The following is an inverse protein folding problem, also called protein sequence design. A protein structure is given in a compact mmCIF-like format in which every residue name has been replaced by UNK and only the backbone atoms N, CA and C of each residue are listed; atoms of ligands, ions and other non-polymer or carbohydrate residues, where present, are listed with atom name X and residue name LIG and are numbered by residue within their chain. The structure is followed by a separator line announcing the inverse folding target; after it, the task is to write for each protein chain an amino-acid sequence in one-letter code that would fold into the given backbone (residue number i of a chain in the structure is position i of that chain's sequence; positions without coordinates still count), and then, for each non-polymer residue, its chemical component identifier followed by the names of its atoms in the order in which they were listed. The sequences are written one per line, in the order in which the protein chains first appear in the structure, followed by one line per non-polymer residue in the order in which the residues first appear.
data_IF_542072714798
#
_entry.id   IF_542072714798
#
_cell.length_a   1.000
_cell.length_b   1.000
_cell.length_c   1.000
_cell.angle_alpha   90.00
_cell.angle_beta   90.00
_cell.angle_gamma   90.00
#
_symmetry.space_group_name_H-M   'P 1'
#
loop_
_entity.id
_entity.type
_entity.pdbx_description
1 polymer ?
#
# COMPACT_ATOMS: atom_id res chain seq x y z
N UNK A 1 0.93 -10.57 -13.44
CA UNK A 1 0.10 -9.84 -12.63
C UNK A 1 1.32 -9.14 -11.82
N UNK A 2 0.98 -7.56 -11.31
CA UNK A 2 1.52 -7.09 -9.65
C UNK A 2 0.13 -7.08 -8.71
N UNK A 3 0.96 -7.53 -7.45
CA UNK A 3 0.45 -7.97 -6.13
C UNK A 3 1.31 -7.83 -5.20
N UNK A 4 0.64 -7.34 -4.21
CA UNK A 4 1.28 -6.97 -2.83
C UNK A 4 0.55 -7.41 -1.44
N UNK A 5 1.31 -7.19 -0.56
CA UNK A 5 0.86 -8.08 1.19
C UNK A 5 0.24 -6.90 1.60
N UNK A 6 -0.42 -6.50 2.26
CA UNK A 6 -0.81 -5.03 3.08
C UNK A 6 -1.20 -5.22 4.38
N UNK A 7 -0.34 -5.06 5.03
CA UNK A 7 -0.48 -5.61 6.85
C UNK A 7 -0.06 -3.62 7.62
N UNK A 8 -1.32 -2.70 7.16
CA UNK A 8 -1.15 -1.55 8.17
C UNK A 8 -1.24 -1.51 9.25
N UNK A 9 -0.09 -0.59 10.09
CA UNK A 9 0.44 -0.85 11.75
C UNK A 9 -0.79 0.32 11.93
N UNK A 10 -1.89 -0.43 12.22
CA UNK A 10 -3.25 0.86 12.77
C UNK A 10 -2.84 0.73 14.29
N UNK A 11 -2.27 0.64 14.88
CA UNK A 11 -2.15 0.20 16.16
C UNK A 11 -1.50 1.32 16.99
N UNK A 12 -1.07 2.30 15.89
CA UNK A 12 -0.20 3.61 16.93
C UNK A 12 -1.00 4.43 16.96
N UNK A 13 -1.45 4.97 17.92
CA UNK A 13 -2.38 6.36 18.18
C UNK A 13 -1.59 7.47 17.40
N UNK A 14 -0.81 7.18 17.65
CA UNK A 14 0.24 8.53 17.38
C UNK A 14 0.46 9.18 15.84
N UNK A 15 -0.16 8.00 15.24
CA UNK A 15 0.40 8.19 13.55
C UNK A 15 -0.86 7.34 12.71
N UNK A 16 -1.73 7.23 12.81
CA UNK A 16 -2.91 7.07 11.91
C UNK A 16 -2.96 7.34 11.08
N UNK A 17 -2.80 8.27 10.86
CA UNK A 17 -2.72 9.58 9.95
C UNK A 17 -1.72 9.31 8.40
N UNK A 18 -0.85 9.03 9.26
CA UNK A 18 0.68 8.51 8.43
C UNK A 18 0.87 7.00 7.97
N UNK A 19 0.19 6.01 8.70
CA UNK A 19 -0.01 4.81 8.10
C UNK A 19 -1.39 4.85 7.19
N UNK A 20 -2.36 5.70 7.15
CA UNK A 20 -2.87 5.90 5.92
C UNK A 20 -2.05 6.08 4.83
N UNK A 21 -1.42 7.49 4.86
CA UNK A 21 -0.83 7.89 4.11
C UNK A 21 -0.03 6.82 3.30
N UNK A 22 1.24 6.33 3.85
CA UNK A 22 2.41 5.44 3.67
C UNK A 22 1.36 4.49 3.00
N UNK A 23 0.45 3.71 3.44
CA UNK A 23 -0.65 2.59 2.53
C UNK A 23 -1.04 3.11 1.16
N UNK A 24 -1.50 4.40 1.26
CA UNK A 24 -2.26 4.81 0.25
C UNK A 24 -0.90 5.21 -0.78
N UNK A 25 -0.03 5.45 -0.40
CA UNK A 25 1.48 5.44 -1.53
C UNK A 25 1.90 4.13 -1.70
N UNK A 26 1.97 2.94 -1.08
CA UNK A 26 2.55 1.48 -1.33
C UNK A 26 1.26 1.16 -2.70
N UNK A 27 0.06 1.54 -2.41
CA UNK A 27 -1.02 1.21 -3.03
C UNK A 27 -0.97 1.95 -4.74
N UNK A 28 -0.59 3.00 -4.48
CA UNK A 28 0.08 3.96 -6.08
C UNK A 28 0.99 3.89 -6.27
N UNK A 29 2.16 3.15 -6.02
CA UNK A 29 3.12 2.84 -6.27
C UNK A 29 2.86 1.36 -7.02
N UNK A 30 2.60 0.10 -6.33
CA UNK A 30 1.38 -1.46 -7.08
C UNK A 30 0.96 -0.86 -8.59
N UNK A 31 -0.17 0.09 -8.24
CA UNK A 31 -0.98 0.18 -9.39
C UNK A 31 -0.06 0.90 -10.85
N UNK A 32 1.04 1.42 -10.10
CA UNK A 32 1.67 1.61 -11.52
C UNK A 32 2.79 0.89 -12.10
N UNK A 33 2.98 0.00 -11.41
CA UNK A 33 3.94 -1.03 -11.82
C UNK A 33 3.40 -1.59 -13.07
N UNK A 34 1.96 -1.62 -13.55
CA UNK A 34 1.62 -2.18 -14.72
C UNK A 34 0.18 -0.78 -15.05
N UNK A 35 0.45 -0.03 -15.56
CA UNK A 35 -0.48 1.09 -16.17
C UNK A 35 -1.59 0.28 -17.15
N UNK A 36 -2.03 -0.74 -17.66
CA UNK A 36 -2.62 -1.08 -18.80
C UNK A 36 -3.83 -1.80 -17.89
N UNK A 37 -3.58 -2.61 -16.71
CA UNK A 37 -4.51 -3.10 -15.88
C UNK A 37 -4.40 -2.75 -13.83
N UNK A 38 -4.98 -2.92 -13.57
CA UNK A 38 -5.38 -3.14 -12.13
C UNK A 38 -4.64 -4.14 -11.57
N UNK A 39 -3.65 -3.59 -10.10
CA UNK A 39 -2.80 -4.71 -9.25
C UNK A 39 -4.10 -5.31 -8.39
N UNK A 40 -3.75 -6.10 -7.58
CA UNK A 40 -4.05 -7.28 -6.91
C UNK A 40 -3.63 -6.86 -5.55
N UNK A 41 -4.50 -6.92 -4.35
CA UNK A 41 -4.03 -6.65 -2.69
C UNK A 41 -4.10 -8.48 -2.46
N UNK A 42 -3.03 -8.63 -2.79
CA UNK A 42 -3.19 -10.28 -2.37
C UNK A 42 -3.33 -11.17 -0.99
N UNK A 43 -2.63 -10.45 0.16
CA UNK A 43 -2.63 -10.63 1.40
C UNK A 43 -3.23 -9.06 2.24
N UNK A 44 -4.29 -9.42 3.47
CA UNK A 44 -4.14 -8.40 4.56
C UNK A 44 -4.99 -8.99 5.85
N UNK A 45 -4.89 -8.43 6.83
CA UNK A 45 -4.89 -9.40 8.27
C UNK A 45 -6.79 -8.62 8.13
N UNK A 46 -7.51 -9.53 8.37
CA UNK A 46 -9.21 -8.89 8.56
C UNK A 46 -8.80 -8.95 9.88
N UNK A 47 -8.06 -9.33 10.63
CA UNK A 47 -7.87 -8.93 12.60
C UNK A 47 -6.89 -8.07 13.00
N UNK A 48 -6.30 -8.86 13.46
CA UNK A 48 -4.55 -8.93 14.18
C UNK A 48 -3.47 -9.72 13.19
N UNK A 49 -2.41 -9.15 13.27
CA UNK A 49 -1.79 -9.95 12.93
C UNK A 49 -0.51 -10.67 14.50
N UNK A 50 -0.26 -12.00 14.18
CA UNK A 50 0.57 -11.96 15.61
C UNK A 50 2.58 -11.76 15.61
N UNK A 51 2.58 -11.12 14.22
CA UNK A 51 4.31 -11.20 14.18
C UNK A 51 4.73 -9.43 14.12
N UNK A 52 3.72 -8.87 13.89
CA UNK A 52 3.80 -7.20 14.39
C UNK A 52 4.21 -7.08 16.10
N UNK A 53 4.89 -5.82 15.95
CA UNK A 53 5.27 -5.41 17.94
C UNK A 53 3.81 -5.58 18.48
N UNK A 54 3.19 -4.99 18.04
CA UNK A 54 1.35 -4.84 18.61
C UNK A 54 0.41 -5.23 17.65
N UNK A 55 -0.22 -6.22 18.31
CA UNK A 55 -1.31 -7.09 17.51
C UNK A 55 -2.54 -6.47 18.20
N UNK A 56 -3.32 -5.27 17.95
CA UNK A 56 -4.35 -4.95 18.27
C UNK A 56 -5.50 -5.35 16.83
N UNK A 57 -6.48 -5.51 17.72
CA UNK A 57 -7.51 -5.37 16.53
C UNK A 57 -7.99 -3.94 15.42
N UNK A 58 -8.28 -4.26 14.89
CA UNK A 58 -8.85 -2.86 14.06
C UNK A 58 -9.77 -2.32 14.66
N UNK A 59 -10.41 -1.08 14.84
CA UNK A 59 -11.70 -0.58 15.12
C UNK A 59 -12.85 -0.54 14.23
N UNK A 60 -13.78 -0.70 14.65
CA UNK A 60 -14.75 -0.78 13.72
C UNK A 60 -15.14 0.15 12.67
N UNK A 61 -15.38 -0.30 11.52
CA UNK A 61 -15.23 0.68 10.55
C UNK A 61 -14.05 0.54 9.55
N UNK A 62 -12.93 0.76 9.99
CA UNK A 62 -11.30 0.36 9.62
C UNK A 62 -11.07 -0.09 8.90
N UNK A 63 -11.92 -1.61 8.68
CA UNK A 63 -11.54 -2.68 7.51
C UNK A 63 -12.16 -2.35 6.26
N UNK A 64 -13.33 -1.74 6.47
CA UNK A 64 -14.18 -1.28 5.18
C UNK A 64 -13.46 0.01 4.94
N UNK A 65 -12.90 0.48 5.66
CA UNK A 65 -12.65 1.66 5.04
C UNK A 65 -11.01 1.58 3.97
N UNK A 66 -9.82 0.66 4.96
CA UNK A 66 -8.56 0.25 4.53
C UNK A 66 -9.35 -1.03 2.72
N UNK A 67 -10.01 -1.57 2.66
CA UNK A 67 -10.65 -2.25 1.92
C UNK A 67 -10.81 -1.26 0.56
N UNK A 68 -11.42 -0.43 0.62
CA UNK A 68 -12.31 0.85 0.08
C UNK A 68 -10.82 1.81 -0.86
N UNK A 69 -10.03 1.66 0.66
CA UNK A 69 -8.73 2.76 -0.49
C UNK A 69 -8.04 1.89 -1.28
N UNK A 70 -7.72 0.22 -1.00
CA UNK A 70 -6.89 -0.31 -2.25
C UNK A 70 -7.85 -0.36 -3.20
N UNK A 71 -9.45 -0.25 -3.07
CA UNK A 71 -10.01 -0.60 -4.56
C UNK A 71 -9.74 0.91 -5.18
N UNK A 72 -9.73 2.53 -4.14
CA UNK A 72 -9.96 3.60 -4.90
C UNK A 72 -8.50 3.79 -5.49
N UNK A 73 -7.33 3.51 -5.36
CA UNK A 73 -6.04 3.43 -5.51
C UNK A 73 -6.03 2.66 -6.69
N UNK A 74 -6.70 1.46 -6.89
CA UNK A 74 -6.97 0.76 -8.37
C UNK A 74 -6.67 -0.97 -8.24
N UNK A 75 -6.59 -1.35 -6.93
CA UNK A 75 -7.24 -2.91 -6.74
C UNK A 75 -8.35 -3.45 -7.30
N UNK A 76 -8.32 -4.51 -8.05
CA UNK A 76 -9.24 -5.00 -8.48
C UNK A 76 -9.52 -6.83 -7.34
N UNK A 77 -9.18 -6.82 -6.26
CA UNK A 77 -9.21 -7.54 -5.62
C UNK A 77 -8.37 -7.03 -4.00
N UNK A 78 -9.68 -7.34 -2.92
CA UNK A 78 -9.21 -7.47 -1.47
C UNK A 78 -9.66 -8.58 -0.71
N UNK A 79 -8.03 -9.40 -0.63
CA UNK A 79 -7.92 -10.92 -0.30
C UNK A 79 -7.29 -11.12 1.47
N UNK A 80 -7.27 -12.00 1.63
CA UNK A 80 -6.86 -12.03 3.51
C UNK A 80 -6.21 -13.45 3.58
N UNK A 81 -5.03 -12.87 4.18
CA UNK A 81 -4.54 -14.00 5.46
C UNK A 81 -5.22 -13.57 6.68
N UNK A 82 -6.02 -14.83 6.92
CA UNK A 82 -6.25 -16.05 6.54
C UNK A 82 -7.95 -16.58 6.67
N UNK A 83 -8.33 -17.16 6.08
CA UNK A 83 -9.72 -17.54 6.33
C UNK A 83 -10.33 -18.34 7.41
N UNK A 84 -9.77 -19.16 7.96
CA UNK A 84 -9.47 -19.86 9.16
C UNK A 84 -8.02 -19.76 9.75
N UNK A 85 -8.29 -19.38 10.83
CA UNK A 85 -7.37 -19.07 12.10
C UNK A 85 -6.53 -20.85 12.41
N UNK A 86 -5.51 -21.01 12.06
CA UNK A 86 -4.66 -22.68 12.45
C UNK A 86 -4.21 -22.42 14.01
N UNK A 87 -4.45 -23.74 14.31
CA UNK A 87 -4.39 -24.49 15.37
C UNK A 87 -3.15 -24.75 16.06
N UNK A 88 -2.36 -24.61 15.35
CA UNK A 88 -0.71 -24.75 15.61
C UNK A 88 -0.01 -23.70 14.85
N UNK A 89 1.46 -24.01 14.91
CA UNK A 89 2.52 -23.59 14.31
C UNK A 89 2.91 -22.01 14.62
N UNK A 90 3.21 -21.32 13.65
CA UNK A 90 3.99 -19.66 14.13
C UNK A 90 2.22 -18.68 13.82
N UNK A 91 1.39 -19.28 12.93
CA UNK A 91 0.07 -18.63 12.28
C UNK A 91 -0.57 -19.04 13.61
N UNK A 92 -0.95 -19.51 14.53
CA UNK A 92 -1.77 -19.64 15.26
C UNK A 92 -2.35 -18.77 15.94
N UNK A 93 -1.80 -17.95 16.21
CA UNK A 93 -2.00 -16.59 16.59
C UNK A 93 -2.96 -15.61 15.66
N UNK A 94 -2.20 -15.51 14.17
CA UNK A 94 -3.18 -14.66 13.35
C UNK A 94 -3.90 -14.35 13.19
N UNK A 95 -4.47 -13.60 12.59
CA UNK A 95 -5.95 -13.17 12.43
C UNK A 95 -6.42 -13.82 11.42
N UNK A 96 -7.68 -14.20 11.66
CA UNK A 96 -8.78 -14.80 10.38
C UNK A 96 -10.10 -14.38 10.45
N UNK A 97 -10.61 -14.86 9.29
CA UNK A 97 -12.19 -14.58 9.19
C UNK A 97 -13.08 -15.35 10.10
N UNK A 98 -12.89 -17.00 10.63
CA UNK A 98 -13.25 -17.79 10.85
C UNK A 98 -11.98 -17.59 12.42
N UNK A 99 -12.38 -17.79 13.73
CA UNK A 99 -11.21 -17.70 14.81
C UNK A 99 -11.25 -19.36 15.20
N UNK A 100 -10.97 -19.38 15.80
CA UNK A 100 -10.37 -21.20 16.39
C UNK A 100 -12.12 -21.75 17.17
N UNK A 101 -13.21 -21.18 17.60
CA UNK A 101 -14.36 -21.00 18.20
C UNK A 101 -15.35 -21.66 16.89
N UNK A 102 -14.43 -21.80 15.92
CA UNK A 102 -15.31 -21.52 14.27
C UNK A 102 -17.19 -20.11 14.64
N UNK A 103 -17.27 -19.82 14.95
CA UNK A 103 -18.01 -18.75 15.16
C UNK A 103 -18.23 -17.69 14.11
N UNK A 104 -19.62 -17.90 13.32
CA UNK A 104 -19.58 -16.73 12.22
C UNK A 104 -20.41 -15.24 12.97
N UNK A 105 -20.36 -15.67 14.30
CA UNK A 105 -20.89 -14.83 14.82
C UNK A 105 -19.85 -14.02 15.60
N UNK A 106 -18.91 -13.05 14.84
CA UNK A 106 -17.53 -12.67 15.37
C UNK A 106 -18.06 -10.92 14.54
N UNK A 107 -17.37 -9.80 15.11
CA UNK A 107 -17.48 -8.71 14.65
C UNK A 107 -16.36 -8.62 13.17
N UNK A 108 -15.43 -9.62 13.27
CA UNK A 108 -14.33 -9.69 12.33
C UNK A 108 -15.11 -10.55 10.82
N UNK A 109 -15.88 -11.85 11.52
CA UNK A 109 -16.56 -11.71 10.20
C UNK A 109 -17.64 -11.15 9.53
N UNK A 110 -18.43 -10.37 10.45
CA UNK A 110 -19.62 -9.37 9.97
C UNK A 110 -19.05 -8.00 9.19
N UNK A 111 -17.57 -7.43 9.56
CA UNK A 111 -16.94 -6.58 9.07
C UNK A 111 -16.52 -6.89 7.47
N UNK A 112 -15.36 -8.25 7.47
CA UNK A 112 -15.47 -8.95 6.10
C UNK A 112 -16.77 -9.21 5.37
N UNK A 113 -17.47 -9.40 6.16
CA UNK A 113 -18.84 -9.77 5.16
C UNK A 113 -19.67 -8.51 4.32
N UNK A 114 -19.90 -7.01 5.46
CA UNK A 114 -20.04 -6.14 4.89
C UNK A 114 -18.98 -5.74 3.75
N UNK A 115 -17.33 -5.89 4.05
CA UNK A 115 -16.48 -5.73 2.77
C UNK A 115 -16.82 -6.13 1.40
N UNK A 116 -17.41 -7.37 1.56
CA UNK A 116 -18.17 -8.15 0.69
C UNK A 116 -19.31 -8.16 -0.32
N UNK A 117 -20.25 -7.60 0.69
CA UNK A 117 -21.81 -6.68 0.33
C UNK A 117 -20.98 -5.02 -0.62
N UNK A 118 -20.80 -4.53 0.12
CA UNK A 118 -19.99 -3.61 -0.62
C UNK A 118 -19.20 -3.36 -1.55
N UNK A 119 -18.57 -4.37 -2.12
CA UNK A 119 -17.48 -4.60 -3.66
C UNK A 119 -18.72 -4.82 -4.38
N UNK A 120 -19.70 -5.87 -4.26
CA UNK A 120 -20.67 -5.92 -4.79
C UNK A 120 -21.53 -4.68 -5.56
N UNK A 121 -21.86 -3.91 -4.09
CA UNK A 121 -22.59 -2.59 -5.09
C UNK A 121 -21.65 -1.64 -5.77
N UNK A 122 -20.41 -1.78 -6.01
CA UNK A 122 -19.47 -1.30 -7.05
C UNK A 122 -18.96 -1.64 -7.61
N UNK A 123 -19.47 -2.69 -8.20
CA UNK A 123 -18.52 -3.93 -9.10
C UNK A 123 -18.40 -3.09 -10.32
N UNK A 124 -18.90 -1.95 -10.74
CA UNK A 124 -19.21 -1.33 -12.17
C UNK A 124 -17.69 -0.58 -12.17
N UNK A 125 -16.53 -0.34 -10.90
CA UNK A 125 -15.09 0.03 -10.82
C UNK A 125 -14.27 -1.00 -11.37
N UNK A 126 -14.54 -2.53 -11.35
CA UNK A 126 -13.90 -3.28 -11.56
C UNK A 126 -13.01 -3.41 -12.77
N UNK A 127 -11.94 -3.66 -12.95
CA UNK A 127 -11.32 -3.49 -14.49
C UNK A 127 -11.22 -2.20 -14.47
N UNK A 128 -11.07 -1.07 -13.80
CA UNK A 128 -11.17 0.54 -14.31
C UNK A 128 -9.67 0.84 -13.77
N UNK A 129 -9.18 1.97 -14.33
CA UNK A 129 -7.79 2.20 -14.29
C UNK A 129 -7.82 3.84 -14.47
N UNK A 130 -6.63 4.30 -13.11
CA UNK A 130 -6.69 5.61 -13.03
C UNK A 130 -5.90 5.99 -13.58
N UNK A 131 -6.04 7.88 -14.20
CA UNK A 131 -5.55 8.55 -14.84
C UNK A 131 -5.39 9.59 -14.02
N UNK A 132 -3.44 9.68 -13.81
CA UNK A 132 -3.16 10.46 -13.23
C UNK A 132 -2.21 11.78 -14.05
N UNK A 133 -1.97 13.06 -13.41
CA UNK A 133 -1.51 13.85 -14.34
C UNK A 133 -0.25 14.14 -13.33
N UNK A 134 -0.07 13.74 -12.24
CA UNK A 134 1.25 13.90 -11.95
C UNK A 134 1.69 12.60 -10.81
N UNK A 135 3.11 12.51 -11.46
CA UNK A 135 3.94 11.53 -10.30
C UNK A 135 5.44 11.76 -10.18
N UNK A 136 5.62 10.49 -9.43
CA UNK A 136 6.72 10.86 -8.11
C UNK A 136 7.52 9.94 -9.02
N UNK A 137 9.28 10.49 -9.45
CA UNK A 137 10.06 9.12 -9.84
C UNK A 137 10.52 8.32 -8.90
N UNK A 138 10.64 7.10 -9.04
CA UNK A 138 11.45 6.30 -7.81
C UNK A 138 12.71 5.47 -8.56
N UNK A 139 13.46 5.91 -8.02
CA UNK A 139 14.73 5.27 -8.86
C UNK A 139 15.52 4.36 -7.95
N UNK A 140 15.48 3.51 -8.06
CA UNK A 140 16.07 1.83 -7.72
C UNK A 140 17.65 2.54 -7.26
N UNK A 141 18.41 2.79 -8.27
CA UNK A 141 20.10 2.59 -8.47
C UNK A 141 20.30 3.91 -7.36
N UNK A 142 19.58 5.11 -7.29
CA UNK A 142 19.29 6.22 -5.77
C UNK A 142 19.48 5.27 -4.47
N UNK A 143 17.86 4.77 -4.44
CA UNK A 143 17.86 3.74 -3.44
C UNK A 143 19.32 2.76 -2.87
N UNK A 144 19.50 2.07 -3.97
CA UNK A 144 20.90 1.23 -3.62
C UNK A 144 21.97 1.82 -3.29
N UNK A 145 22.23 3.26 -3.88
CA UNK A 145 23.11 3.94 -3.69
C UNK A 145 23.53 4.37 -2.45
N UNK A 146 22.34 4.80 -2.07
CA UNK A 146 22.16 5.48 -0.58
C UNK A 146 22.33 4.26 0.42
N UNK A 147 22.02 3.25 0.35
CA UNK A 147 22.09 2.02 1.17
C UNK A 147 23.37 1.62 1.84
N UNK A 148 24.28 1.56 0.10
CA UNK A 148 25.75 1.08 0.40
C UNK A 148 26.61 2.62 0.63
N UNK A 149 26.22 3.86 0.78
CA UNK A 149 27.02 4.77 1.33
C UNK A 149 27.33 5.05 2.40
N UNK A 150 28.70 5.43 2.45
CA UNK A 150 28.77 5.63 4.19
C UNK A 150 28.75 6.75 4.95
N UNK A 151 28.29 7.43 4.04
CA UNK A 151 28.60 9.03 4.56
C UNK A 151 27.54 9.99 5.67
N UNK A 152 26.41 8.63 5.66
CA UNK A 152 25.35 8.93 6.55
C UNK A 152 25.11 8.35 7.46
N UNK A 153 24.87 8.48 8.77
CA UNK A 153 24.74 7.97 10.11
C UNK A 153 23.53 6.51 10.00
N UNK A 154 22.72 7.01 9.42
CA UNK A 154 21.37 6.00 9.58
C UNK A 154 21.03 5.56 8.43
N UNK A 155 22.00 4.12 7.98
CA UNK A 155 22.01 3.77 7.13
C UNK A 155 20.29 2.97 6.93
N UNK A 156 19.98 2.70 8.43
CA UNK A 156 18.84 1.59 8.21
C UNK A 156 17.11 1.40 7.28
N UNK A 157 17.29 2.94 7.19
CA UNK A 157 15.72 3.35 6.26
C UNK A 157 16.11 3.81 5.22
N UNK A 158 17.30 3.47 4.57
CA UNK A 158 17.64 4.11 3.12
C UNK A 158 17.99 5.42 3.14
N UNK A 159 18.49 6.00 4.01
CA UNK A 159 18.66 7.48 4.66
C UNK A 159 17.48 8.22 4.35
N UNK A 160 16.63 7.59 4.52
CA UNK A 160 15.34 8.79 4.95
C UNK A 160 15.02 8.47 3.33
N UNK A 161 15.16 7.56 2.51
CA UNK A 161 14.35 7.43 0.43
C UNK A 161 13.02 7.48 0.99
N UNK A 162 12.27 6.58 1.70
CA UNK A 162 11.04 6.34 2.14
C UNK A 162 10.23 7.36 2.63
N UNK A 163 11.11 7.98 3.31
CA UNK A 163 9.98 9.08 4.44
C UNK A 163 10.35 10.22 3.47
N UNK A 164 11.09 10.21 2.49
CA UNK A 164 11.37 11.59 2.14
C UNK A 164 9.86 11.40 0.39
N UNK A 165 10.52 9.82 -0.03
CA UNK A 165 8.99 9.94 -0.86
C UNK A 165 7.73 10.06 -0.13
N UNK A 166 7.33 9.58 1.21
CA UNK A 166 6.33 9.49 1.76
C UNK A 166 5.67 11.07 2.16
N UNK A 167 6.59 11.78 2.43
CA UNK A 167 6.28 13.70 2.50
C UNK A 167 5.93 13.94 1.33
N UNK A 168 6.47 13.80 0.20
CA UNK A 168 5.95 14.55 -1.14
C UNK A 168 4.33 14.01 -1.37
N UNK A 169 4.58 12.47 -1.68
CA UNK A 169 3.30 11.95 -1.47
C UNK A 169 2.01 12.11 -0.52
N UNK A 170 2.29 12.07 0.46
CA UNK A 170 1.19 12.48 1.50
C UNK A 170 0.66 14.31 1.30
N UNK A 171 1.80 15.46 1.04
CA UNK A 171 1.81 16.68 0.56
C UNK A 171 0.00 16.62 -0.73
N UNK A 172 0.38 15.68 -1.58
CA UNK A 172 -0.32 15.72 -2.72
C UNK A 172 -1.57 14.93 -2.57
N UNK A 173 -1.55 13.78 -2.04
CA UNK A 173 -2.83 12.85 -1.06
C UNK A 173 -3.51 13.93 -0.79
N UNK A 174 -3.04 14.60 0.91
CA UNK A 174 -3.77 15.54 1.09
C UNK A 174 -4.48 16.41 0.87
N UNK A 175 -4.08 17.02 -0.77
CA UNK A 175 -4.98 17.91 -1.89
C UNK A 175 -5.94 17.17 -2.55
N UNK A 176 -5.70 15.73 -2.45
CA UNK A 176 -6.57 14.82 -3.31
C UNK A 176 -6.07 15.01 -4.50
N UNK A 177 -4.61 15.14 -4.90
CA UNK A 177 -4.21 15.15 -6.03
C UNK A 177 -3.73 12.99 -6.50
N UNK A 178 -4.22 12.69 -7.35
CA UNK A 178 -3.82 11.56 -7.77
C UNK A 178 -2.21 11.79 -8.43
N UNK A 179 -1.84 10.31 -7.94
CA UNK A 179 -0.22 10.68 -7.94
C UNK A 179 0.29 8.76 -8.64
N UNK A 180 0.86 9.02 -9.77
CA UNK A 180 1.56 7.82 -9.77
C UNK A 180 2.73 7.88 -9.52
N UNK A 181 3.33 6.73 -9.73
CA UNK A 181 4.75 6.45 -9.69
C UNK A 181 5.29 6.54 -11.49
N UNK A 182 6.55 6.90 -11.31
CA UNK A 182 7.36 6.43 -12.29
C UNK A 182 9.04 5.79 -12.72
N UNK A 183 9.25 5.17 -13.00
CA UNK A 183 10.68 4.56 -13.22
C UNK A 183 11.01 5.02 -14.57
N UNK A 184 12.79 5.11 -14.58
CA UNK A 184 13.46 5.86 -15.27
C UNK A 184 13.10 5.20 -16.67
N UNK A 185 12.81 3.80 -17.24
CA UNK A 185 12.46 3.57 -18.76
C UNK A 185 11.32 4.31 -18.94
N UNK A 186 10.32 4.62 -17.75
CA UNK A 186 8.30 4.82 -17.97
C UNK A 186 8.74 6.22 -19.46
N UNK A 187 7.46 6.15 -20.00
CA UNK A 187 7.38 7.44 -21.12
C UNK A 187 6.59 8.54 -19.73
N UNK A 188 7.65 9.55 -19.79
CA UNK A 188 6.70 10.84 -18.94
C UNK A 188 5.46 12.02 -19.52
N UNK A 189 5.59 11.50 -21.25
CA UNK A 189 5.03 12.33 -21.51
C UNK A 189 3.64 12.77 -21.32
N UNK A 190 2.88 11.91 -20.88
CA UNK A 190 1.47 12.26 -20.19
C UNK A 190 1.53 12.58 -18.82
N UNK A 191 2.43 13.21 -18.26
CA UNK A 191 2.33 13.83 -16.70
C UNK A 191 2.59 15.13 -17.08
N UNK A 192 1.81 15.95 -16.55
CA UNK A 192 1.93 17.30 -16.25
C UNK A 192 3.01 18.03 -15.17
N UNK A 193 3.40 17.25 -14.36
CA UNK A 193 4.13 17.42 -13.09
C UNK A 193 4.84 15.85 -12.87
N UNK A 194 5.82 15.79 -13.07
CA UNK A 194 7.20 15.15 -12.09
C UNK A 194 8.21 15.54 -11.60
N UNK A 195 7.69 15.24 -10.06
CA UNK A 195 8.49 15.12 -8.75
C UNK A 195 9.72 14.01 -8.36
N UNK A 196 10.48 14.44 -8.09
CA UNK A 196 12.43 13.40 -8.34
C UNK A 196 12.88 14.31 -7.01
N UNK A 197 12.13 13.65 -6.00
CA UNK A 197 12.47 13.81 -4.99
C UNK A 197 14.14 13.10 -4.02
N UNK A 198 14.10 12.40 -4.97
CA UNK A 198 15.58 11.81 -4.64
C UNK A 198 16.30 11.05 -5.60
N UNK A 199 17.19 12.24 -6.69
CA UNK A 199 18.27 11.23 -6.95
C UNK A 199 19.59 11.52 -6.78
N UNK A 200 20.02 10.12 -6.60
CA UNK A 200 21.53 10.22 -5.40
C UNK A 200 22.82 9.58 -6.57
N UNK A 201 22.02 8.88 -7.75
CA UNK A 201 22.96 8.40 -8.77
C UNK A 201 22.75 9.02 -9.88
N UNK A 202 23.62 9.39 -10.68
CA UNK A 202 22.93 9.58 -11.42
C UNK A 202 22.51 9.15 -12.99
N UNK A 203 21.48 9.66 -13.33
CA UNK A 203 20.33 9.23 -14.27
C UNK A 203 21.05 9.10 -15.82
N UNK A 204 20.89 7.97 -16.35
CA UNK A 204 21.98 7.60 -17.29
C UNK A 204 21.44 8.54 -18.62
N UNK A 205 22.80 9.22 -19.15
CA UNK A 205 23.16 9.96 -20.43
C UNK A 205 22.05 10.09 -21.75
N UNK A 206 20.64 8.78 -21.55
CA UNK A 206 19.90 8.86 -22.76
C UNK A 206 19.17 9.45 -22.64
N UNK A 207 18.71 10.26 -21.63
CA UNK A 207 17.35 10.83 -21.69
C UNK A 207 17.44 12.60 -21.43
N UNK A 208 17.55 13.29 -22.48
CA UNK A 208 17.66 14.96 -22.67
C UNK A 208 16.16 15.04 -22.12
N UNK A 209 15.78 15.58 -21.08
CA UNK A 209 14.72 15.86 -20.70
C UNK A 209 14.13 16.93 -21.64
#
# INVERSE_FOLDING_TARGET
VISWDNYPEWHSEEDEFRATVETAMFHSQFNSMKKDRPFMMMESSPSATNWQAISKLRRPGMHLLASLQAVAHGSDTVQYFQWRKSRGQSEQFHGAVVSHDNSSDTRVFRDVTKVGETLKDIREVCGSLTQNEVAILFDYDSLWSLRIAQAYRNAEEAKGFYRILEKNYGALWQLNVGTDFVYEQDDFSQYKVIIAPMLAAGVSKKRTL
#
